data_IF_611116744857
#
_entry.id   IF_611116744857
#
_cell.length_a   1.000
_cell.length_b   1.000
_cell.length_c   1.000
_cell.angle_alpha   90.00
_cell.angle_beta   90.00
_cell.angle_gamma   90.00
#
_symmetry.space_group_name_H-M   'P 1'
#
loop_
_entity.id
_entity.type
_entity.pdbx_description
1 polymer ?
#
# COMPACT_ATOMS: atom_id res chain seq x y z
N UNK A 1 13.85 -9.93 14.81
CA UNK A 1 13.65 -11.12 12.94
C UNK A 1 15.04 -10.54 12.81
N UNK A 2 15.80 -11.34 12.23
CA UNK A 2 17.27 -10.61 11.52
C UNK A 2 16.84 -10.18 10.45
N UNK A 3 17.12 -8.81 10.00
CA UNK A 3 17.11 -7.97 8.59
C UNK A 3 17.67 -9.05 7.35
N UNK A 4 17.11 -9.06 6.70
CA UNK A 4 17.66 -9.30 5.28
C UNK A 4 17.23 -8.23 4.42
N UNK A 5 17.95 -7.71 3.06
CA UNK A 5 17.50 -7.35 2.67
C UNK A 5 16.71 -7.13 1.35
N UNK A 6 15.55 -6.44 1.55
CA UNK A 6 14.05 -6.62 0.39
C UNK A 6 14.69 -6.37 -0.78
N UNK A 7 15.72 -5.59 -1.06
CA UNK A 7 15.75 -5.38 -2.89
C UNK A 7 16.37 -6.97 -2.86
N UNK A 8 17.63 -7.41 -2.11
CA UNK A 8 17.67 -9.06 -2.80
C UNK A 8 16.34 -9.33 -2.37
N UNK A 9 15.54 -9.84 -1.47
CA UNK A 9 14.33 -10.50 -1.76
C UNK A 9 13.64 -10.21 -3.43
N UNK A 10 13.23 -9.31 -3.53
CA UNK A 10 12.82 -9.20 -4.72
C UNK A 10 13.72 -9.33 -5.91
N UNK A 11 15.04 -9.37 -5.70
CA UNK A 11 15.72 -9.85 -6.80
C UNK A 11 15.57 -11.64 -7.21
N UNK A 12 15.58 -12.51 -5.58
CA UNK A 12 15.54 -13.55 -5.80
C UNK A 12 13.93 -13.71 -6.62
N UNK A 13 12.97 -13.51 -5.91
CA UNK A 13 11.73 -13.48 -6.53
C UNK A 13 11.38 -13.33 -7.62
N UNK A 14 12.03 -12.48 -8.62
CA UNK A 14 12.20 -12.08 -9.90
C UNK A 14 12.68 -13.27 -10.84
N UNK A 15 14.04 -13.75 -10.21
CA UNK A 15 15.19 -15.01 -10.88
C UNK A 15 14.01 -16.30 -10.92
N UNK A 16 13.53 -15.99 -9.62
CA UNK A 16 12.75 -17.66 -10.00
C UNK A 16 10.86 -17.66 -10.07
N UNK A 17 10.75 -16.71 -10.60
CA UNK A 17 9.80 -16.69 -11.62
C UNK A 17 9.74 -15.89 -12.69
N UNK A 18 10.67 -15.60 -13.34
CA UNK A 18 11.16 -15.26 -14.53
C UNK A 18 10.03 -15.39 -15.45
N UNK A 19 9.58 -16.50 -16.20
CA UNK A 19 8.67 -16.73 -17.08
C UNK A 19 7.12 -16.32 -16.39
N UNK A 20 6.88 -16.18 -15.30
CA UNK A 20 5.43 -15.94 -14.69
C UNK A 20 5.06 -14.46 -15.32
N UNK A 21 3.86 -14.14 -15.76
CA UNK A 21 2.95 -12.91 -15.25
C UNK A 21 3.45 -11.96 -14.01
N UNK A 22 3.99 -10.45 -13.69
CA UNK A 22 4.15 -10.30 -12.82
C UNK A 22 2.91 -9.00 -12.60
N UNK A 23 3.04 -8.03 -13.72
CA UNK A 23 2.41 -6.98 -13.67
C UNK A 23 1.35 -6.68 -15.11
N UNK A 24 0.21 -6.65 -14.42
CA UNK A 24 -1.10 -6.22 -15.52
C UNK A 24 -1.52 -4.78 -15.52
N UNK A 25 -2.44 -3.95 -16.49
CA UNK A 25 -3.01 -3.24 -16.95
C UNK A 25 -4.27 -4.08 -16.63
N UNK A 26 -5.15 -3.66 -15.96
CA UNK A 26 -6.84 -4.49 -16.31
C UNK A 26 -7.17 -4.48 -17.52
N UNK A 27 -7.73 -5.29 -18.02
CA UNK A 27 -7.82 -5.25 -19.25
C UNK A 27 -7.10 -4.72 -20.48
N UNK A 28 -5.49 -5.04 -20.55
CA UNK A 28 -4.29 -4.24 -20.53
C UNK A 28 -3.40 -4.86 -21.66
N UNK A 29 -2.29 -4.39 -21.28
CA UNK A 29 -1.10 -4.85 -21.12
C UNK A 29 -0.62 -5.85 -20.35
N UNK A 30 -0.25 -6.85 -20.04
CA UNK A 30 0.89 -7.92 -19.10
C UNK A 30 2.17 -7.94 -19.80
N UNK A 31 2.76 -8.32 -18.22
CA UNK A 31 3.81 -7.63 -18.36
C UNK A 31 4.91 -9.00 -17.32
N UNK A 32 5.17 -10.24 -17.78
CA UNK A 32 6.36 -10.74 -17.57
C UNK A 32 7.19 -10.21 -16.23
N UNK A 33 7.34 -11.38 -15.02
CA UNK A 33 8.71 -10.85 -14.28
C UNK A 33 9.75 -10.50 -15.03
N UNK A 34 10.49 -11.06 -16.26
CA UNK A 34 11.63 -10.53 -17.13
C UNK A 34 11.22 -9.57 -17.78
N UNK A 35 10.20 -9.44 -18.37
CA UNK A 35 9.79 -7.77 -18.74
C UNK A 35 9.97 -6.55 -18.24
N UNK A 36 9.35 -7.08 -16.26
CA UNK A 36 9.74 -6.15 -15.72
C UNK A 36 11.07 -5.79 -15.44
N UNK A 37 11.92 -7.08 -15.06
CA UNK A 37 13.12 -7.12 -14.66
C UNK A 37 13.84 -5.98 -15.82
N UNK A 38 13.25 -6.50 -17.23
CA UNK A 38 14.18 -5.95 -18.52
C UNK A 38 14.25 -4.35 -18.01
N UNK A 39 12.88 -3.76 -17.94
CA UNK A 39 12.54 -2.20 -18.17
C UNK A 39 13.27 -1.72 -17.08
N UNK A 40 13.34 -2.35 -15.56
CA UNK A 40 13.79 -1.88 -14.59
C UNK A 40 15.36 -1.74 -14.56
N UNK A 41 15.77 -3.42 -15.61
CA UNK A 41 17.49 -2.80 -15.85
C UNK A 41 17.68 -1.37 -16.28
N UNK A 42 16.71 -1.16 -17.59
CA UNK A 42 16.84 -0.05 -18.52
C UNK A 42 16.95 1.30 -18.09
N UNK A 43 15.70 1.20 -16.88
CA UNK A 43 15.70 2.70 -16.12
C UNK A 43 16.81 2.34 -14.95
N UNK A 44 17.62 2.00 -14.49
CA UNK A 44 18.98 1.84 -13.80
C UNK A 44 20.03 2.60 -14.31
N UNK A 45 20.11 2.22 -15.68
CA UNK A 45 20.87 3.21 -16.78
C UNK A 45 20.85 4.35 -17.38
N UNK A 46 19.51 4.56 -17.52
CA UNK A 46 18.87 5.73 -17.56
C UNK A 46 19.30 6.83 -15.92
N UNK A 47 19.17 6.07 -15.29
CA UNK A 47 19.51 7.02 -13.82
C UNK A 47 21.05 7.02 -13.36
N UNK A 48 21.65 6.30 -13.61
CA UNK A 48 22.79 6.63 -13.73
C UNK A 48 23.47 7.16 -14.92
N UNK A 49 23.06 7.19 -16.19
CA UNK A 49 23.56 8.43 -17.16
C UNK A 49 22.55 9.94 -16.81
N UNK A 50 22.25 9.83 -16.01
CA UNK A 50 21.16 11.16 -15.55
C UNK A 50 21.91 11.73 -14.44
N UNK A 51 22.74 11.16 -13.77
CA UNK A 51 23.30 11.60 -12.88
C UNK A 51 23.42 11.62 -11.25
N UNK A 52 21.89 9.94 -10.95
CA UNK A 52 21.36 10.00 -9.75
C UNK A 52 22.36 8.84 -9.34
N UNK A 53 22.37 9.52 -7.82
CA UNK A 53 23.49 8.72 -6.94
C UNK A 53 22.21 8.11 -5.67
N UNK A 54 23.08 6.84 -5.01
CA UNK A 54 21.84 6.30 -4.25
C UNK A 54 21.49 7.30 -3.06
N UNK A 55 20.18 7.37 -3.00
CA UNK A 55 19.69 8.06 -1.99
C UNK A 55 18.73 9.64 -2.38
N UNK A 56 19.24 9.57 -3.50
CA UNK A 56 18.32 10.21 -4.53
C UNK A 56 16.92 10.29 -4.45
N UNK A 57 16.19 11.45 -4.60
CA UNK A 57 14.44 10.99 -4.84
C UNK A 57 14.11 10.87 -5.95
N UNK A 58 13.37 9.71 -6.27
CA UNK A 58 12.30 9.42 -7.63
C UNK A 58 10.98 9.64 -7.28
N UNK A 59 10.39 10.86 -7.66
CA UNK A 59 9.03 11.36 -7.87
C UNK A 59 8.16 10.38 -8.52
N UNK A 60 6.80 9.94 -8.19
CA UNK A 60 6.10 9.26 -8.82
C UNK A 60 4.48 9.74 -9.19
N UNK A 61 4.03 10.07 -9.66
CA UNK A 61 2.97 11.04 -9.71
C UNK A 61 1.88 10.69 -11.16
N UNK A 62 1.46 9.59 -10.40
CA UNK A 62 0.01 8.49 -12.31
C UNK A 62 -0.86 7.52 -11.30
N UNK A 63 -1.61 7.21 -11.67
CA UNK A 63 -3.00 6.68 -11.62
C UNK A 63 -2.13 5.17 -11.55
N UNK A 64 -2.78 4.10 -11.05
CA UNK A 64 -2.31 2.46 -10.70
C UNK A 64 -1.96 2.15 -12.42
N UNK A 65 -0.88 1.30 -12.53
CA UNK A 65 -0.54 1.04 -13.71
C UNK A 65 0.56 0.69 -13.43
N UNK A 66 0.94 -1.19 -14.79
CA UNK A 66 2.15 -1.66 -14.23
C UNK A 66 3.46 -0.88 -14.29
N UNK A 67 3.22 0.31 -15.24
CA UNK A 67 4.42 1.15 -15.33
C UNK A 67 4.91 1.79 -14.53
N UNK A 68 3.69 2.00 -13.24
CA UNK A 68 4.37 2.49 -11.80
C UNK A 68 4.44 1.57 -11.20
N UNK A 69 4.38 0.11 -10.99
CA UNK A 69 4.81 -0.64 -10.34
C UNK A 69 6.64 -0.95 -11.19
N UNK A 70 6.68 -0.52 -12.19
CA UNK A 70 8.13 -0.67 -12.78
C UNK A 70 8.59 0.19 -12.49
N UNK A 71 8.26 1.83 -12.28
CA UNK A 71 9.04 2.92 -12.12
C UNK A 71 10.01 3.01 -10.85
N UNK A 72 8.44 2.58 -9.72
CA UNK A 72 8.61 2.52 -8.02
C UNK A 72 9.72 0.90 -7.69
N UNK A 73 9.85 -0.09 -8.29
CA UNK A 73 11.23 -0.46 -8.39
C UNK A 73 11.96 -0.16 -9.31
N UNK A 74 12.22 0.38 -9.99
CA UNK A 74 13.43 0.86 -10.62
C UNK A 74 13.96 1.85 -9.13
N UNK A 75 13.51 2.62 -9.20
CA UNK A 75 13.86 3.29 -8.02
C UNK A 75 14.47 2.43 -7.02
N UNK A 76 13.64 1.83 -5.99
CA UNK A 76 14.03 0.89 -5.29
C UNK A 76 15.33 -0.14 -4.99
N UNK A 77 14.92 -0.04 -6.00
CA UNK A 77 16.13 -1.66 -6.51
C UNK A 77 17.85 -0.98 -7.00
N UNK A 78 17.18 0.17 -7.60
CA UNK A 78 18.38 1.09 -7.67
C UNK A 78 19.58 1.74 -6.23
N UNK A 79 18.55 1.77 -5.18
CA UNK A 79 18.91 2.12 -4.15
C UNK A 79 18.50 3.77 -3.86
N UNK A 80 18.12 4.34 -5.31
CA UNK A 80 17.02 5.62 -5.09
C UNK A 80 15.69 5.44 -3.93
N UNK A 81 15.41 7.26 -3.63
CA UNK A 81 14.33 7.16 -2.67
C UNK A 81 12.51 7.10 -3.19
N UNK A 82 12.03 6.39 -3.71
CA UNK A 82 10.72 6.35 -4.49
C UNK A 82 9.68 7.69 -3.47
N UNK A 83 9.43 8.21 -3.87
CA UNK A 83 8.47 9.36 -3.61
C UNK A 83 7.08 9.09 -4.58
N UNK A 84 5.95 8.09 -4.13
CA UNK A 84 5.12 7.80 -4.36
C UNK A 84 3.95 9.73 -4.00
N UNK A 85 3.37 9.91 -5.42
CA UNK A 85 2.48 11.15 -4.91
C UNK A 85 1.00 10.32 -5.17
N UNK A 86 -0.08 11.03 -4.77
CA UNK A 86 -1.19 10.82 -5.22
C UNK A 86 -1.45 11.74 -6.27
N UNK A 87 -1.85 11.09 -7.63
CA UNK A 87 -2.34 11.76 -8.37
C UNK A 87 -3.41 12.52 -8.88
N UNK A 88 -4.25 12.95 -7.53
CA UNK A 88 -5.48 13.93 -7.11
C UNK A 88 -4.50 14.67 -6.59
N UNK A 89 -3.68 14.64 -6.29
CA UNK A 89 -3.00 16.30 -6.38
C UNK A 89 -3.19 17.40 -6.91
N UNK A 90 -3.99 18.46 -6.54
CA UNK A 90 -3.32 19.66 -7.49
C UNK A 90 -1.98 19.89 -8.26
N UNK A 91 -1.97 20.77 -9.33
CA UNK A 91 -0.13 21.06 -10.03
C UNK A 91 0.31 21.39 -8.65
N UNK A 92 -0.27 22.97 -8.34
CA UNK A 92 0.45 23.31 -6.95
C UNK A 92 1.04 22.85 -6.11
N UNK A 93 0.40 22.03 -5.41
CA UNK A 93 0.77 20.92 -4.45
C UNK A 93 1.48 19.65 -4.52
N UNK A 94 1.79 19.06 -6.44
CA UNK A 94 2.56 18.18 -7.02
C UNK A 94 3.95 19.39 -7.56
N UNK A 95 4.16 20.40 -7.38
CA UNK A 95 5.11 21.25 -7.60
C UNK A 95 6.01 21.49 -6.13
N UNK A 96 4.92 21.91 -5.40
CA UNK A 96 5.78 21.46 -3.63
C UNK A 96 6.45 19.94 -3.29
N UNK A 97 5.70 19.00 -3.32
CA UNK A 97 6.07 18.22 -2.71
C UNK A 97 6.91 17.44 -3.42
N UNK A 98 7.29 17.96 -4.80
CA UNK A 98 8.56 17.28 -6.31
C UNK A 98 9.58 18.47 -5.99
N UNK A 99 9.72 19.58 -5.26
CA UNK A 99 10.78 20.82 -4.50
C UNK A 99 11.01 19.95 -3.09
N UNK A 100 10.13 19.77 -2.39
CA UNK A 100 10.20 19.46 -0.69
C UNK A 100 10.78 18.35 -0.94
N UNK A 101 10.80 17.43 -1.30
CA UNK A 101 10.92 16.32 -1.72
C UNK A 101 13.13 16.16 -2.01
N UNK A 102 13.24 16.92 -2.88
CA UNK A 102 14.69 16.82 -3.37
C UNK A 102 14.70 16.26 -4.51
N UNK A 103 13.14 15.99 -5.40
CA UNK A 103 13.19 14.39 -6.22
C UNK A 103 13.91 15.35 -7.14
N UNK A 104 15.20 14.16 -7.72
CA UNK A 104 15.98 14.37 -9.28
C UNK A 104 15.06 14.10 -10.43
N UNK A 105 14.22 13.00 -10.05
CA UNK A 105 13.22 12.64 -11.48
C UNK A 105 11.58 12.68 -11.19
N UNK A 106 11.15 12.88 -12.12
CA UNK A 106 9.44 12.86 -11.86
C UNK A 106 9.09 11.87 -13.20
N UNK A 107 8.62 10.60 -12.88
CA UNK A 107 7.48 9.68 -13.24
C UNK A 107 6.20 10.36 -13.28
N UNK A 108 5.49 10.76 -14.25
CA UNK A 108 4.16 11.45 -14.32
C UNK A 108 3.40 10.95 -15.25
N UNK A 109 2.19 10.71 -15.21
CA UNK A 109 0.79 10.90 -16.46
C UNK A 109 1.04 12.02 -17.14
N UNK A 110 1.04 11.64 -18.79
CA UNK A 110 0.54 12.92 -19.55
C UNK A 110 -0.51 14.06 -19.06
N UNK A 111 -1.78 13.40 -18.75
CA UNK A 111 -2.95 14.21 -18.51
C UNK A 111 -2.42 15.19 -17.38
N UNK A 112 -1.74 14.30 -16.40
CA UNK A 112 -1.45 15.24 -15.21
C UNK A 112 0.32 16.41 -15.56
N UNK A 113 0.83 16.16 -16.41
CA UNK A 113 2.17 16.63 -17.19
C UNK A 113 1.45 18.02 -18.03
N UNK A 114 0.02 17.73 -18.10
CA UNK A 114 -0.30 18.89 -18.80
C UNK A 114 -0.41 20.24 -18.22
N UNK A 115 -1.06 19.77 -16.86
CA UNK A 115 -1.01 21.09 -15.36
C UNK A 115 0.30 21.29 -14.88
N UNK A 116 0.94 20.95 -15.03
CA UNK A 116 3.02 20.79 -14.46
C UNK A 116 3.43 22.10 -15.50
N UNK A 117 4.27 22.51 -14.68
CA UNK A 117 5.34 23.53 -15.22
C UNK A 117 7.08 22.71 -14.96
N UNK A 118 7.91 22.49 -15.70
CA UNK A 118 9.14 22.27 -15.42
C UNK A 118 10.30 23.29 -14.54
N UNK A 119 9.56 24.41 -14.99
CA UNK A 119 10.33 25.52 -14.24
C UNK A 119 9.94 25.82 -12.86
N UNK A 120 8.66 25.44 -12.34
CA UNK A 120 8.27 25.25 -10.67
C UNK A 120 8.92 24.54 -10.01
N UNK A 121 9.57 23.26 -10.84
CA UNK A 121 10.42 22.11 -10.43
C UNK A 121 11.88 22.21 -10.82
N UNK A 122 13.03 23.12 -10.72
CA UNK A 122 14.03 23.01 -10.94
C UNK A 122 15.41 22.60 -10.18
N UNK A 123 14.67 21.90 -9.19
CA UNK A 123 15.80 20.95 -9.15
C UNK A 123 15.21 19.31 -9.24
N UNK A 124 14.25 18.76 -11.00
CA UNK A 124 14.52 17.97 -11.60
C UNK A 124 15.90 17.62 -12.79
N UNK A 125 16.20 17.00 -13.10
CA UNK A 125 17.21 16.21 -14.20
C UNK A 125 16.34 16.39 -15.50
N UNK A 126 15.21 15.31 -15.16
CA UNK A 126 14.52 14.80 -16.13
C UNK A 126 12.93 14.22 -15.69
N UNK A 127 12.13 14.98 -16.43
CA UNK A 127 10.28 14.31 -16.46
C UNK A 127 10.21 13.31 -17.64
N UNK A 128 9.79 12.29 -16.89
CA UNK A 128 9.48 10.84 -17.41
C UNK A 128 8.28 10.84 -17.74
N UNK A 129 7.09 10.61 -19.20
CA UNK A 129 6.50 9.99 -19.05
C UNK A 129 5.77 8.84 -18.70
N UNK A 130 4.65 8.31 -17.80
CA UNK A 130 5.27 6.77 -17.11
C UNK A 130 4.56 5.99 -18.13
N UNK A 131 3.74 6.32 -19.09
CA UNK A 131 3.42 4.92 -20.45
C UNK A 131 4.24 4.80 -21.07
N UNK A 132 5.24 5.18 -21.59
CA UNK A 132 6.20 5.21 -22.48
C UNK A 132 7.48 5.38 -22.48
N UNK A 133 7.88 5.61 -20.99
CA UNK A 133 9.54 6.83 -20.60
C UNK A 133 9.73 7.10 -21.66
N UNK A 134 8.93 7.62 -22.16
CA UNK A 134 9.51 9.01 -22.73
C UNK A 134 9.69 9.97 -21.92
N UNK A 135 11.19 10.64 -22.00
CA UNK A 135 11.59 12.10 -21.92
C UNK A 135 10.27 13.15 -22.24
N UNK A 136 9.47 14.01 -21.24
CA UNK A 136 9.20 15.03 -21.34
C UNK A 136 9.57 16.22 -21.26
N UNK A 137 10.80 15.85 -20.16
CA UNK A 137 11.93 17.54 -19.67
C UNK A 137 12.59 16.88 -19.67
N UNK A 138 13.66 17.36 -20.01
CA UNK A 138 15.63 17.26 -19.55
C UNK A 138 16.17 18.42 -19.18
N UNK A 139 16.80 19.07 -18.35
CA UNK A 139 17.50 19.69 -18.18
C UNK A 139 18.36 20.51 -18.57
N UNK A 140 19.15 19.49 -19.54
CA UNK A 140 19.84 20.19 -20.82
C UNK A 140 20.16 19.00 -21.91
N UNK A 141 20.78 19.25 -23.21
CA UNK A 141 20.64 18.25 -24.40
C UNK A 141 21.74 17.32 -24.12
N UNK A 142 22.29 17.15 -23.10
CA UNK A 142 23.27 15.68 -22.62
C UNK A 142 22.53 14.71 -22.06
N UNK A 143 21.51 15.00 -21.24
CA UNK A 143 20.25 14.23 -20.59
C UNK A 143 19.22 13.95 -21.93
N UNK A 144 18.87 14.58 -22.78
CA UNK A 144 18.09 13.84 -23.78
C UNK A 144 18.95 13.24 -24.45
N UNK A 145 19.84 12.61 -24.89
CA UNK A 145 20.46 11.69 -25.18
C UNK A 145 20.84 10.73 -24.57
N UNK A 146 20.06 10.51 -23.57
CA UNK A 146 20.32 9.21 -22.15
C UNK A 146 19.48 8.66 -22.82
N UNK A 147 18.17 9.37 -23.17
CA UNK A 147 17.12 8.52 -23.78
C UNK A 147 16.73 7.97 -24.77
N UNK A 148 17.80 8.73 -25.96
CA UNK A 148 17.68 8.26 -27.48
C UNK A 148 18.83 6.72 -27.30
N UNK A 149 20.13 7.07 -26.73
CA UNK A 149 21.06 5.83 -27.07
C UNK A 149 20.54 4.81 -25.66
N UNK A 150 19.52 5.04 -25.41
CA UNK A 150 19.30 4.19 -23.71
C UNK A 150 18.93 2.40 -24.27
N UNK A 151 18.64 2.41 -25.75
CA UNK A 151 18.74 1.02 -26.12
C UNK A 151 20.11 0.57 -26.47
N UNK A 152 21.04 1.27 -26.83
CA UNK A 152 22.33 1.09 -27.33
C UNK A 152 22.93 0.62 -25.82
N UNK A 153 23.18 1.67 -25.06
CA UNK A 153 23.83 1.62 -23.65
C UNK A 153 23.07 0.22 -23.26
N UNK A 154 21.77 0.05 -23.05
CA UNK A 154 21.38 -1.29 -22.58
C UNK A 154 22.25 -2.56 -23.26
N UNK A 155 22.51 -3.10 -24.56
CA UNK A 155 23.18 -3.62 -25.60
C UNK A 155 24.41 -3.75 -24.93
N UNK A 156 25.00 -2.48 -25.18
CA UNK A 156 26.42 -2.22 -24.85
C UNK A 156 27.01 -3.22 -23.00
N UNK A 157 25.93 -2.80 -22.17
CA UNK A 157 25.93 -3.37 -20.94
C UNK A 157 25.57 -5.08 -21.02
N UNK A 158 24.82 -5.11 -21.57
CA UNK A 158 24.11 -6.75 -21.65
C UNK A 158 24.12 -7.20 -22.87
N UNK A 159 25.19 -7.44 -23.45
CA UNK A 159 25.83 -8.18 -25.03
C UNK A 159 25.27 -9.64 -25.53
N UNK A 160 24.94 -10.46 -24.34
CA UNK A 160 24.18 -11.73 -24.69
C UNK A 160 22.90 -11.18 -24.62
N UNK A 161 21.91 -12.20 -24.11
CA UNK A 161 20.35 -12.33 -23.47
C UNK A 161 20.38 -11.94 -22.22
N UNK A 162 19.47 -10.89 -22.29
CA UNK A 162 19.27 -10.40 -20.55
C UNK A 162 19.02 -12.13 -20.22
N UNK A 163 19.31 -11.88 -18.82
CA UNK A 163 18.71 -13.40 -18.09
C UNK A 163 18.63 -12.83 -16.57
N UNK A 164 18.26 -13.94 -15.96
CA UNK A 164 17.94 -13.76 -14.76
C UNK A 164 19.03 -13.43 -13.80
N UNK A 165 20.26 -14.05 -14.24
CA UNK A 165 21.64 -13.82 -14.28
C UNK A 165 22.34 -12.25 -14.00
N UNK A 166 21.43 -12.12 -14.75
CA UNK A 166 22.04 -10.40 -14.83
C UNK A 166 21.79 -9.22 -14.03
N UNK A 167 20.83 -10.11 -12.93
CA UNK A 167 20.44 -8.70 -11.93
C UNK A 167 21.17 -8.89 -10.99
N UNK A 168 21.48 -7.22 -10.55
CA UNK A 168 22.44 -7.16 -9.42
C UNK A 168 21.35 -5.47 -8.86
N UNK A 169 20.93 -6.24 -7.86
CA UNK A 169 19.78 -4.87 -7.44
C UNK A 169 20.43 -4.74 -5.86
N UNK A 170 20.54 -3.61 -5.44
CA UNK A 170 21.09 -2.74 -4.70
C UNK A 170 20.60 -3.44 -3.38
N UNK A 171 21.73 -4.30 -2.70
CA UNK A 171 21.79 -4.24 -1.41
C UNK A 171 21.58 -3.60 -0.09
N UNK A 172 20.18 -3.05 0.51
CA UNK A 172 19.85 -2.29 0.92
C UNK A 172 20.48 -2.54 2.60
N UNK A 173 20.43 -1.85 3.93
CA UNK A 173 20.22 -2.05 5.13
C UNK A 173 19.01 -1.60 5.80
N UNK A 174 19.10 -1.97 7.39
CA UNK A 174 17.69 -2.07 8.11
C UNK A 174 17.05 -0.60 8.11
N UNK A 175 18.06 0.67 8.69
CA UNK A 175 17.91 2.05 9.19
C UNK A 175 18.00 2.92 7.79
N UNK A 176 18.56 2.15 6.46
CA UNK A 176 18.30 3.08 5.43
C UNK A 176 17.11 3.60 4.75
N UNK A 177 17.03 4.72 4.54
CA UNK A 177 15.33 5.32 3.60
C UNK A 177 15.49 4.71 2.78
N UNK A 178 14.17 3.90 2.83
CA UNK A 178 13.32 3.09 1.59
C UNK A 178 12.51 4.31 0.63
N UNK A 179 12.02 4.92 1.56
CA UNK A 179 10.67 5.65 0.47
C UNK A 179 10.54 7.05 1.81
N UNK A 180 9.85 7.94 1.10
CA UNK A 180 9.13 9.25 1.54
C UNK A 180 7.55 8.91 0.49
N UNK A 181 6.91 8.71 2.14
CA UNK A 181 5.54 8.63 1.55
C UNK A 181 4.38 10.09 2.31
N UNK A 182 3.91 10.76 1.43
CA UNK A 182 3.12 11.94 1.74
C UNK A 182 1.65 11.41 2.00
N UNK A 183 1.44 12.11 3.62
CA UNK A 183 0.12 11.83 4.13
C UNK A 183 -0.67 13.28 4.23
N UNK A 184 -1.92 13.64 3.82
CA UNK A 184 -3.10 14.79 4.29
C UNK A 184 -2.87 14.86 5.41
N UNK A 185 -1.96 16.07 5.34
CA UNK A 185 -1.85 16.33 7.03
C UNK A 185 -3.49 17.10 7.86
N UNK A 186 -3.35 16.72 9.04
CA UNK A 186 -4.68 17.98 9.22
C UNK A 186 -4.20 18.97 9.43
N UNK A 187 -3.37 19.66 9.51
CA UNK A 187 -2.90 20.95 9.02
C UNK A 187 -2.47 21.97 8.01
N UNK A 188 -2.87 21.02 6.95
CA UNK A 188 -2.97 21.66 6.06
C UNK A 188 -1.95 21.49 4.62
N UNK A 189 -0.56 20.79 5.38
CA UNK A 189 0.75 20.35 4.85
C UNK A 189 0.69 18.85 5.06
N UNK A 190 0.92 18.52 3.67
CA UNK A 190 1.29 17.07 3.85
C UNK A 190 3.01 16.96 4.15
N UNK A 191 2.52 15.86 5.22
CA UNK A 191 4.02 15.34 5.81
C UNK A 191 4.78 14.73 5.40
N UNK A 192 5.91 14.34 5.04
CA UNK A 192 6.76 13.13 4.32
C UNK A 192 6.92 12.43 5.45
N UNK A 193 6.67 11.14 5.25
CA UNK A 193 7.07 10.05 6.60
C UNK A 193 8.04 9.47 6.01
N UNK A 194 9.40 9.16 6.46
CA UNK A 194 10.54 8.63 6.11
C UNK A 194 10.40 7.13 6.77
N UNK A 195 10.20 6.22 5.55
CA UNK A 195 9.83 4.58 5.87
C UNK A 195 11.45 3.94 5.38
N UNK A 196 11.99 3.60 6.82
CA UNK A 196 13.45 2.87 6.61
C UNK A 196 13.15 1.49 6.18
N UNK A 197 14.04 0.41 5.30
CA UNK A 197 13.69 -0.89 5.20
C UNK A 197 13.63 -1.65 5.93
N UNK A 198 14.27 -1.76 6.95
CA UNK A 198 13.38 -2.62 8.45
C UNK A 198 12.10 -2.36 8.41
N UNK A 199 11.45 -1.53 7.99
CA UNK A 199 9.81 -1.68 8.13
C UNK A 199 9.15 -1.96 6.85
N UNK A 200 9.74 -2.12 5.97
CA UNK A 200 9.33 -2.56 4.85
C UNK A 200 9.53 -3.92 4.67
N UNK A 201 10.50 -4.50 5.37
CA UNK A 201 11.12 -6.08 5.55
C UNK A 201 10.58 -6.68 6.75
N UNK A 202 9.76 -5.76 7.80
CA UNK A 202 8.27 -6.05 8.37
C UNK A 202 7.47 -6.74 7.80
N UNK A 203 6.78 -5.60 7.69
CA UNK A 203 5.82 -5.93 6.72
C UNK A 203 5.56 -6.94 5.81
N UNK A 204 6.44 -6.84 4.86
CA UNK A 204 6.53 -8.18 4.00
C UNK A 204 6.56 -9.52 4.66
N UNK A 205 7.29 -9.52 5.57
CA UNK A 205 7.33 -10.56 6.31
C UNK A 205 6.64 -11.38 7.10
N UNK A 206 5.41 -10.10 7.98
CA UNK A 206 4.46 -9.86 8.39
C UNK A 206 3.43 -10.76 7.47
N UNK A 207 3.54 -10.44 5.92
CA UNK A 207 2.36 -10.97 5.15
C UNK A 207 2.76 -12.17 4.85
N UNK A 208 3.86 -12.74 4.96
CA UNK A 208 4.21 -14.46 4.19
C UNK A 208 3.71 -14.78 5.96
N UNK A 209 4.10 -14.38 6.85
CA UNK A 209 3.30 -15.24 8.26
C UNK A 209 2.13 -15.50 8.09
N UNK A 210 1.00 -14.01 7.85
CA UNK A 210 -0.44 -14.12 7.58
C UNK A 210 -1.05 -14.64 7.07
N UNK A 211 -0.53 -14.84 5.42
CA UNK A 211 -0.94 -15.35 4.23
C UNK A 211 -0.59 -16.83 3.66
N UNK A 212 -0.01 -17.78 4.32
CA UNK A 212 0.50 -18.44 3.99
C UNK A 212 0.43 -19.19 3.04
N UNK A 213 -1.20 -19.33 2.01
CA UNK A 213 -1.60 -19.57 1.46
C UNK A 213 -1.68 -18.66 0.02
N UNK A 214 -1.24 -17.79 -0.04
CA UNK A 214 -0.87 -16.97 -1.26
C UNK A 214 0.86 -17.40 -1.67
N UNK A 215 0.82 -17.69 -2.74
CA UNK A 215 1.90 -18.38 -3.76
C UNK A 215 2.17 -18.31 -5.04
N UNK A 216 3.26 -17.89 -5.25
CA UNK A 216 3.80 -18.02 -6.94
C UNK A 216 2.85 -18.22 -7.82
N UNK A 217 2.20 -17.07 -8.80
CA UNK A 217 1.54 -17.43 -9.83
C UNK A 217 -0.16 -16.84 -9.12
N UNK A 218 -0.44 -16.61 -7.49
CA UNK A 218 -1.35 -16.37 -6.94
C UNK A 218 -1.97 -14.70 -7.66
N UNK A 219 -3.05 -14.69 -8.38
CA UNK A 219 -4.10 -13.22 -8.72
C UNK A 219 -4.38 -12.38 -7.95
N UNK A 220 -4.07 -11.38 -8.06
CA UNK A 220 -4.03 -10.36 -7.25
C UNK A 220 -4.69 -8.85 -7.68
N UNK A 221 -6.23 -8.03 -7.84
CA UNK A 221 -5.81 -7.23 -7.86
C UNK A 221 -6.18 -5.78 -7.20
N UNK A 222 -5.27 -4.62 -7.63
CA UNK A 222 -4.51 -3.36 -6.95
C UNK A 222 -6.02 -2.44 -7.13
N UNK A 223 -6.55 -1.92 -6.39
CA UNK A 223 -7.41 -1.24 -6.66
C UNK A 223 -7.57 -0.07 -5.80
N UNK A 224 -6.46 0.17 -4.60
CA UNK A 224 -6.72 0.97 -3.69
C UNK A 224 -4.76 1.68 -4.72
N UNK A 225 -5.04 3.45 -4.64
CA UNK A 225 -4.40 3.97 -5.06
C UNK A 225 -2.85 3.60 -4.50
N UNK A 226 -1.79 3.24 -5.80
CA UNK A 226 -0.66 2.84 -5.41
C UNK A 226 0.30 3.70 -4.84
N UNK A 227 -0.37 4.93 -4.51
CA UNK A 227 0.59 5.83 -3.54
C UNK A 227 0.25 5.96 -2.70
N UNK A 228 -0.66 5.30 -2.29
CA UNK A 228 -0.91 4.74 -0.70
C UNK A 228 -0.01 3.61 0.44
N UNK A 229 0.47 3.77 1.51
CA UNK A 229 0.88 2.97 1.78
C UNK A 229 0.66 1.46 1.97
N UNK A 230 -1.08 1.63 2.64
CA UNK A 230 -1.89 0.41 2.27
C UNK A 230 -1.82 -0.49 1.13
N UNK A 231 -2.57 0.38 -0.23
CA UNK A 231 -2.38 -0.58 -1.52
C UNK A 231 -1.05 -0.63 -1.91
N UNK A 232 0.02 0.23 -1.64
CA UNK A 232 1.73 -0.08 -2.24
C UNK A 232 1.96 -1.28 -1.08
N UNK A 233 1.64 -1.88 -0.31
CA UNK A 233 2.76 -2.89 0.84
C UNK A 233 1.68 -4.18 0.42
N UNK A 234 0.28 -4.19 0.52
CA UNK A 234 -0.29 -5.27 0.66
C UNK A 234 -1.04 -6.06 -0.91
N UNK A 235 -1.00 -4.96 -2.02
CA UNK A 235 -1.89 -5.14 -3.38
C UNK A 235 -0.17 -4.99 -4.47
N UNK A 236 0.83 -4.83 -3.63
CA UNK A 236 2.03 -4.75 -4.69
C UNK A 236 3.61 -5.11 -4.05
N UNK A 237 4.11 -4.76 -3.25
CA UNK A 237 5.07 -4.98 -2.46
C UNK A 237 5.35 -6.19 -1.86
N UNK A 238 4.24 -6.89 -1.24
CA UNK A 238 4.45 -8.06 -0.90
C UNK A 238 3.99 -9.41 -1.76
N UNK A 239 3.19 -8.88 -2.84
CA UNK A 239 2.97 -9.70 -3.85
C UNK A 239 3.75 -9.97 -4.40
N UNK A 240 5.34 -9.16 -5.47
CA UNK A 240 6.09 -8.98 -6.03
C UNK A 240 7.44 -9.68 -5.24
N UNK A 241 7.58 -9.44 -3.38
CA UNK A 241 8.39 -10.63 -3.33
C UNK A 241 8.10 -12.18 -3.20
N UNK A 242 6.44 -12.57 -3.64
CA UNK A 242 5.89 -14.10 -3.48
C UNK A 242 6.16 -14.13 -5.39
N UNK A 243 6.31 -13.73 -6.09
CA UNK A 243 5.80 -13.85 -7.60
C UNK A 243 4.90 -14.26 -7.88
N UNK A 244 3.73 -13.48 -7.23
CA UNK A 244 2.00 -13.09 -7.04
C UNK A 244 2.11 -12.28 -8.94
N UNK A 245 1.02 -12.29 -9.15
CA UNK A 245 0.50 -11.75 -10.59
C UNK A 245 -0.13 -10.02 -10.08
N UNK A 246 -0.15 -9.35 -10.28
CA UNK A 246 -0.79 -7.99 -9.96
C UNK A 246 -1.42 -7.05 -10.85
N UNK A 247 -3.04 -7.23 -11.08
CA UNK A 247 -3.51 -6.76 -11.94
C UNK A 247 -3.97 -5.47 -11.31
N UNK A 248 -4.04 -4.20 -12.01
CA UNK A 248 -3.88 -3.08 -11.62
C UNK A 248 -5.21 -2.65 -12.69
N UNK A 249 -6.03 -2.08 -11.43
CA UNK A 249 -7.51 -1.48 -11.65
C UNK A 249 -6.50 0.08 -12.38
N UNK A 250 -6.44 0.47 -13.75
CA UNK A 250 -6.12 2.02 -13.98
C UNK A 250 -7.20 3.00 -14.73
N UNK A 251 -8.62 2.37 -14.12
CA UNK A 251 -10.09 3.39 -14.53
C UNK A 251 -10.18 3.45 -12.93
N UNK A 252 -10.57 4.78 -12.55
CA UNK A 252 -11.84 4.87 -11.26
C UNK A 252 -12.39 3.59 -10.73
N UNK A 253 -11.86 2.88 -9.36
CA UNK A 253 -12.34 2.11 -8.95
C UNK A 253 -14.04 2.11 -8.76
N UNK A 254 -14.78 1.86 -9.33
CA UNK A 254 -16.71 1.70 -9.25
C UNK A 254 -17.04 0.14 -8.90
N UNK A 255 -17.65 0.54 -7.50
CA UNK A 255 -18.15 -1.21 -7.88
C UNK A 255 -18.53 -1.95 -8.54
N UNK A 256 -18.75 -1.60 -9.70
CA UNK A 256 -19.24 -2.14 -11.01
C UNK A 256 -17.76 -2.64 -11.75
N UNK A 257 -17.01 -2.05 -11.70
CA UNK A 257 -15.73 -2.57 -12.38
C UNK A 257 -15.17 -3.43 -11.57
N UNK A 258 -15.05 -3.05 -10.14
CA UNK A 258 -14.23 -3.97 -8.94
C UNK A 258 -14.93 -5.61 -8.96
N UNK A 259 -16.20 -5.51 -9.39
CA UNK A 259 -16.70 -6.75 -9.08
C UNK A 259 -16.51 -7.33 -10.02
N UNK A 260 -16.80 -6.64 -11.52
CA UNK A 260 -16.11 -6.67 -12.70
C UNK A 260 -15.09 -7.91 -12.68
N UNK A 261 -13.62 -7.45 -12.41
CA UNK A 261 -12.30 -7.97 -12.18
C UNK A 261 -12.34 -9.00 -11.12
N UNK A 262 -12.93 -8.65 -10.17
CA UNK A 262 -12.63 -9.83 -9.17
C UNK A 262 -13.55 -11.18 -9.86
N UNK A 263 -15.01 -10.98 -10.60
CA UNK A 263 -15.26 -12.46 -11.32
C UNK A 263 -14.33 -12.60 -12.39
N UNK A 264 -13.31 -11.95 -13.23
CA UNK A 264 -12.52 -12.06 -14.46
C UNK A 264 -11.40 -12.83 -13.72
N UNK A 265 -10.77 -12.52 -12.77
CA UNK A 265 -9.45 -12.77 -12.28
C UNK A 265 -9.63 -13.85 -10.81
N UNK A 266 -10.59 -13.64 -10.89
CA UNK A 266 -10.62 -14.61 -9.23
C UNK A 266 -8.93 -14.31 -8.03
N UNK A 267 -9.40 -12.94 -7.52
CA UNK A 267 -8.19 -12.77 -6.45
C UNK A 267 -7.82 -13.92 -5.45
N UNK A 268 -6.64 -14.21 -5.31
CA UNK A 268 -6.61 -15.15 -3.78
C UNK A 268 -6.64 -14.22 -2.65
N UNK A 269 -6.48 -12.67 -2.70
CA UNK A 269 -6.59 -11.83 -1.41
C UNK A 269 -7.10 -10.93 -1.98
N UNK A 270 -8.08 -10.14 -1.17
CA UNK A 270 -9.09 -8.92 -1.35
C UNK A 270 -8.51 -7.89 0.03
N UNK A 271 -7.69 -6.54 -0.91
CA UNK A 271 -7.37 -5.57 -0.04
C UNK A 271 -8.42 -4.54 0.09
N UNK A 272 -8.96 -4.32 0.75
CA UNK A 272 -10.25 -3.01 0.30
C UNK A 272 -10.12 -2.01 1.90
N UNK A 273 -10.69 -1.18 1.65
CA UNK A 273 -11.59 -0.03 2.33
C UNK A 273 -12.62 0.03 2.65
N UNK A 274 -13.21 -0.27 4.33
CA UNK A 274 -15.01 -0.47 4.82
C UNK A 274 -15.96 -0.39 3.74
N UNK A 275 -15.73 1.04 2.83
CA UNK A 275 -16.61 1.95 2.14
C UNK A 275 -16.92 1.11 0.78
N UNK A 276 -16.60 0.06 0.31
CA UNK A 276 -16.40 -0.86 -0.85
C UNK A 276 -17.48 -1.85 -0.25
N UNK A 277 -17.10 -2.27 0.81
CA UNK A 277 -18.08 -3.26 1.38
C UNK A 277 -19.57 -2.89 1.65
N UNK A 278 -19.37 -1.65 2.37
CA UNK A 278 -20.38 -1.06 2.33
C UNK A 278 -21.39 -0.69 1.32
N UNK A 279 -20.74 -0.34 0.56
CA UNK A 279 -21.60 -0.20 -0.87
C UNK A 279 -22.27 -1.16 -1.69
N UNK A 280 -21.34 -2.22 -1.39
CA UNK A 280 -22.29 -3.60 -2.25
C UNK A 280 -23.16 -3.91 -1.05
N UNK A 281 -23.12 -4.03 0.29
CA UNK A 281 -23.79 -4.47 1.44
C UNK A 281 -24.97 -3.57 0.97
N UNK A 282 -24.84 -2.59 0.81
CA UNK A 282 -26.24 -1.39 0.39
C UNK A 282 -26.97 -1.83 -0.46
N UNK A 283 -26.25 -1.78 -1.68
CA UNK A 283 -27.00 -1.87 -3.35
C UNK A 283 -27.60 -3.52 -3.29
N UNK A 284 -26.57 -4.13 -2.84
CA UNK A 284 -26.96 -6.33 -3.11
C UNK A 284 -27.63 -6.61 -1.97
N UNK A 285 -27.16 -6.57 -1.01
CA UNK A 285 -27.43 -7.34 0.18
C UNK A 285 -28.85 -7.13 0.96
N UNK A 286 -28.77 -5.51 1.52
CA UNK A 286 -29.87 -4.89 1.97
C UNK A 286 -31.26 -5.44 1.13
N UNK A 287 -31.28 -4.81 0.10
CA UNK A 287 -33.04 -5.36 -0.70
C UNK A 287 -32.96 -6.95 -0.31
N UNK A 288 -32.11 -7.69 -0.27
CA UNK A 288 -32.51 -8.57 -0.15
C UNK A 288 -33.25 -9.25 1.10
N UNK A 289 -32.31 -8.94 2.66
CA UNK A 289 -32.59 -8.69 3.92
C UNK A 289 -34.07 -8.50 3.86
N UNK A 290 -34.33 -7.54 3.56
CA UNK A 290 -35.23 -6.62 3.92
C UNK A 290 -37.06 -7.50 2.72
N UNK A 291 -36.36 -8.19 2.05
CA UNK A 291 -37.63 -9.05 1.17
C UNK A 291 -37.92 -10.18 1.76
N UNK A 292 -36.88 -10.71 2.57
CA UNK A 292 -37.07 -11.89 2.99
C UNK A 292 -37.05 -11.52 4.83
N UNK A 293 -37.73 -10.84 5.75
CA UNK A 293 -37.49 -9.73 7.00
C UNK A 293 -37.91 -11.72 7.65
N UNK A 294 -39.17 -12.29 6.80
CA UNK A 294 -39.77 -12.98 7.57
C UNK A 294 -39.04 -14.55 8.30
N UNK A 295 -38.42 -14.44 6.96
CA UNK A 295 -37.73 -16.20 6.96
C UNK A 295 -36.16 -16.06 7.99
N UNK A 296 -35.75 -14.92 7.78
CA UNK A 296 -34.57 -14.59 9.40
C UNK A 296 -34.85 -14.96 10.62
N UNK A 297 -36.46 -14.88 10.78
CA UNK A 297 -36.82 -14.78 12.23
C UNK A 297 -36.84 -16.66 12.58
N UNK A 298 -36.71 -17.46 11.53
CA UNK A 298 -37.17 -19.04 11.76
C UNK A 298 -35.81 -19.63 11.85
N UNK A 299 -35.44 -20.71 13.36
CA UNK A 299 -34.12 -20.83 13.52
C UNK A 299 -33.56 -21.50 12.63
N UNK A 300 -34.11 -22.49 11.48
CA UNK A 300 -33.88 -23.53 10.80
C UNK A 300 -33.74 -22.70 9.47
N UNK A 301 -34.62 -22.20 9.07
CA UNK A 301 -34.46 -21.31 7.51
C UNK A 301 -33.45 -19.88 7.85
N UNK A 302 -33.62 -19.24 8.82
CA UNK A 302 -31.78 -18.72 8.95
C UNK A 302 -30.83 -18.94 8.67
N UNK A 303 -30.22 -20.18 8.93
CA UNK A 303 -28.68 -20.49 8.82
C UNK A 303 -28.71 -21.21 7.63
N UNK A 304 -29.90 -21.60 6.29
CA UNK A 304 -29.63 -22.01 5.80
C UNK A 304 -29.68 -20.88 4.32
N UNK A 305 -30.47 -19.99 4.94
CA UNK A 305 -30.36 -18.14 4.24
C UNK A 305 -29.04 -17.42 4.35
N UNK A 306 -28.96 -17.95 5.70
CA UNK A 306 -27.33 -16.82 5.87
C UNK A 306 -26.31 -17.81 5.22
N UNK A 307 -25.98 -18.60 5.13
CA UNK A 307 -25.33 -19.61 4.19
C UNK A 307 -25.43 -19.56 3.06
N UNK A 308 -26.60 -19.22 2.03
CA UNK A 308 -26.47 -19.09 1.09
C UNK A 308 -26.50 -17.74 0.09
N UNK A 309 -26.79 -16.85 1.34
CA UNK A 309 -26.44 -15.43 0.87
C UNK A 309 -24.30 -15.21 1.36
N UNK A 310 -23.65 -15.63 2.11
CA UNK A 310 -22.35 -15.85 2.30
C UNK A 310 -21.71 -16.67 0.73
N UNK A 311 -22.55 -18.17 0.59
CA UNK A 311 -22.02 -17.82 -0.89
C UNK A 311 -21.99 -17.26 -2.31
N UNK A 312 -23.24 -16.95 -1.86
CA UNK A 312 -23.70 -16.07 -3.01
C UNK A 312 -22.44 -14.37 -3.28
N UNK A 313 -22.17 -13.75 -1.77
CA UNK A 313 -21.87 -12.63 -1.33
C UNK A 313 -19.97 -13.28 -1.97
N UNK A 314 -19.57 -14.25 -1.32
CA UNK A 314 -18.05 -14.93 -1.83
C UNK A 314 -18.08 -14.90 -3.14
N UNK A 315 -19.04 -15.66 -3.74
CA UNK A 315 -18.85 -15.46 -5.53
C UNK A 315 -18.57 -14.68 -6.28
N UNK A 316 -19.63 -13.61 -5.38
CA UNK A 316 -19.53 -12.16 -6.09
C UNK A 316 -18.26 -11.21 -5.86
N UNK A 317 -17.38 -11.87 -5.38
CA UNK A 317 -15.79 -11.11 -5.35
C UNK A 317 -14.92 -12.24 -5.56
N UNK A 318 -15.33 -13.30 -6.60
CA UNK A 318 -14.55 -13.66 -7.40
C UNK A 318 -14.50 -15.44 -6.77
N UNK A 319 -15.01 -15.59 -5.95
CA UNK A 319 -15.01 -16.88 -5.08
C UNK A 319 -13.60 -17.90 -4.93
N UNK A 320 -12.50 -17.56 -4.94
CA UNK A 320 -10.63 -18.21 -4.89
C UNK A 320 -10.11 -16.63 -3.83
N UNK A 321 -10.92 -15.89 -2.78
CA UNK A 321 -9.72 -15.56 -1.73
C UNK A 321 -10.20 -16.00 -0.67
N UNK A 322 -9.35 -16.23 0.28
CA UNK A 322 -9.08 -17.20 1.26
C UNK A 322 -9.84 -16.06 2.49
N UNK A 323 -9.56 -14.45 2.43
CA UNK A 323 -10.10 -13.67 2.90
C UNK A 323 -9.75 -11.75 2.99
N UNK A 324 -10.80 -11.18 3.31
CA UNK A 324 -11.00 -9.62 2.81
C UNK A 324 -10.37 -9.06 4.09
N UNK A 325 -9.05 -8.37 3.83
CA UNK A 325 -8.51 -7.06 4.40
C UNK A 325 -9.22 -6.27 4.44
N UNK A 326 -9.80 -5.52 5.63
CA UNK A 326 -10.28 -4.27 5.13
C UNK A 326 -9.38 -3.41 6.37
N UNK A 327 -9.12 -2.09 6.13
CA UNK A 327 -8.38 -1.23 6.40
C UNK A 327 -8.44 -0.03 5.85
N UNK A 328 -7.62 1.47 6.49
CA UNK A 328 -7.67 2.88 6.37
C UNK A 328 -8.65 3.24 7.03
N UNK A 329 -9.81 3.21 7.14
CA UNK A 329 -10.94 3.41 7.92
C UNK A 329 -11.83 2.81 9.15
N UNK A 330 -12.51 2.78 9.81
CA UNK A 330 -13.84 2.55 10.75
C UNK A 330 -14.70 1.71 9.84
N UNK A 331 -14.97 0.51 10.52
CA UNK A 331 -16.00 -0.24 9.72
C UNK A 331 -17.51 -0.16 10.48
N UNK A 332 -18.58 0.13 9.23
CA UNK A 332 -19.96 0.37 9.91
C UNK A 332 -20.23 -0.80 11.03
N UNK A 333 -20.59 -0.64 12.42
CA UNK A 333 -20.78 -1.61 13.07
C UNK A 333 -22.06 -2.55 12.80
N UNK A 334 -22.93 -2.12 11.92
CA UNK A 334 -24.33 -3.11 11.95
C UNK A 334 -23.52 -4.10 10.29
N UNK A 335 -22.81 -2.97 9.18
CA UNK A 335 -22.79 -4.48 8.13
C UNK A 335 -21.36 -5.39 8.74
N UNK A 336 -20.57 -5.01 9.95
CA UNK A 336 -19.47 -6.07 10.10
C UNK A 336 -20.31 -6.98 10.67
N UNK A 337 -21.53 -6.58 12.01
CA UNK A 337 -22.31 -7.61 12.54
C UNK A 337 -22.76 -8.50 12.29
N UNK A 338 -23.27 -8.55 10.35
CA UNK A 338 -23.87 -9.00 9.67
C UNK A 338 -23.08 -9.87 8.83
N UNK A 339 -22.08 -9.26 8.41
CA UNK A 339 -21.05 -10.42 7.15
C UNK A 339 -20.83 -11.09 8.61
N UNK A 340 -20.00 -11.14 9.66
CA UNK A 340 -20.06 -12.26 11.00
C UNK A 340 -20.54 -12.62 10.79
N UNK A 341 -21.82 -12.43 11.41
CA UNK A 341 -23.37 -13.47 11.43
C UNK A 341 -23.61 -14.63 10.51
N UNK A 342 -22.90 -13.79 9.56
CA UNK A 342 -23.15 -15.25 8.13
C UNK A 342 -22.26 -15.67 7.50
N UNK A 343 -21.30 -15.65 8.73
CA UNK A 343 -19.83 -16.27 8.34
C UNK A 343 -19.15 -16.00 7.12
N UNK A 344 -19.25 -14.83 6.56
CA UNK A 344 -18.33 -14.09 5.29
C UNK A 344 -16.67 -13.73 6.00
N UNK A 345 -15.47 -14.39 5.31
CA UNK A 345 -14.17 -14.36 5.19
C UNK A 345 -13.73 -12.87 5.04
N UNK A 346 -14.05 -12.27 6.62
CA UNK A 346 -13.53 -10.70 6.18
C UNK A 346 -12.27 -10.76 8.05
N UNK A 347 -11.88 -9.36 7.59
CA UNK A 347 -11.26 -9.27 9.08
C UNK A 347 -10.68 -7.49 8.90
N UNK A 348 -10.67 -7.11 10.21
CA UNK A 348 -10.37 -5.78 9.89
C UNK A 348 -8.67 -5.69 10.61
N UNK A 349 -8.37 -5.44 9.67
CA UNK A 349 -6.82 -4.39 10.30
C UNK A 349 -6.49 -2.88 10.73
N UNK A 350 -5.66 -2.71 11.47
CA UNK A 350 -5.53 -0.82 11.89
C UNK A 350 -3.65 -0.74 11.54
N UNK A 351 -3.41 0.46 10.95
CA UNK A 351 -2.10 0.84 10.53
C UNK A 351 -2.53 2.37 9.84
N UNK A 352 -1.34 2.88 10.23
CA UNK A 352 -0.93 3.89 9.39
C UNK A 352 0.54 4.17 8.86
N UNK A 353 0.76 5.30 7.66
CA UNK A 353 1.51 5.58 7.18
C UNK A 353 2.88 5.17 7.97
N UNK A 354 3.01 5.95 9.08
CA UNK A 354 4.13 5.87 9.80
C UNK A 354 4.10 4.56 10.65
N UNK A 355 4.23 3.22 9.94
CA UNK A 355 3.86 2.18 10.38
C UNK A 355 3.87 0.98 9.46
N UNK A 356 4.16 1.68 8.04
CA UNK A 356 4.12 1.04 6.54
C UNK A 356 3.99 -0.53 6.05
N UNK A 357 2.64 -0.29 6.63
CA UNK A 357 1.66 0.48 7.66
C UNK A 357 1.21 -0.13 8.43
N UNK A 358 1.03 -1.73 8.62
CA UNK A 358 0.55 -1.91 10.10
C UNK A 358 0.90 -2.10 11.19
N UNK A 359 0.26 -2.01 12.32
CA UNK A 359 0.12 -2.15 13.72
C UNK A 359 -0.70 -3.22 13.94
N UNK A 360 -1.77 -3.28 14.12
CA UNK A 360 -2.71 -4.76 14.40
C UNK A 360 -3.39 -5.25 13.39
N UNK A 361 -3.45 -6.79 13.17
CA UNK A 361 -4.21 -7.81 12.58
C UNK A 361 -4.75 -9.08 13.41
N UNK A 362 -5.94 -9.81 12.69
CA UNK A 362 -6.08 -11.08 13.11
C UNK A 362 -6.76 -11.40 11.75
N UNK A 363 -6.52 -12.94 11.54
CA UNK A 363 -6.86 -13.31 10.31
C UNK A 363 -8.60 -13.70 10.73
N UNK A 364 -9.37 -13.47 9.78
CA UNK A 364 -10.54 -13.72 10.15
C UNK A 364 -11.61 -14.71 10.97
N UNK A 365 -10.51 -15.85 10.99
CA UNK A 365 -11.22 -17.37 11.81
C UNK A 365 -11.02 -16.97 13.57
N UNK A 366 -10.29 -16.05 13.54
CA UNK A 366 -9.54 -15.31 15.23
C UNK A 366 -9.90 -14.14 15.41
N UNK A 367 -10.28 -13.10 14.11
CA UNK A 367 -11.01 -11.93 14.30
C UNK A 367 -12.10 -11.65 15.76
N UNK A 368 -12.07 -10.81 16.40
CA UNK A 368 -13.48 -10.22 17.38
C UNK A 368 -13.98 -9.20 16.56
N UNK A 369 -15.29 -9.40 16.53
CA UNK A 369 -16.33 -8.41 16.56
C UNK A 369 -15.64 -7.15 16.81
N UNK A 370 -15.89 -6.22 16.13
CA UNK A 370 -15.30 -4.56 16.73
C UNK A 370 -14.08 -4.63 16.68
N UNK A 371 -13.45 -5.33 16.92
CA UNK A 371 -11.67 -5.36 17.25
C UNK A 371 -10.72 -5.00 15.91
N UNK A 372 -9.33 -4.53 16.07
CA UNK A 372 -8.70 -4.57 15.06
C UNK A 372 -7.22 -5.56 15.18
N UNK A 373 -7.83 -6.63 15.82
CA UNK A 373 -6.84 -7.70 16.03
C UNK A 373 -5.99 -7.50 17.05
N UNK A 374 -5.06 -7.78 17.00
CA UNK A 374 -3.83 -8.03 17.95
C UNK A 374 -2.28 -7.35 17.15
N UNK A 375 -1.68 -7.03 18.19
CA UNK A 375 0.04 -6.27 17.80
C UNK A 375 0.38 -7.30 16.40
N UNK A 376 0.91 -6.68 15.30
CA UNK A 376 1.15 -7.48 14.31
C UNK A 376 3.26 -8.02 15.09
N UNK A 377 3.58 -8.96 14.66
CA UNK A 377 4.93 -9.62 15.00
C UNK A 377 5.47 -8.26 14.68
N UNK A 378 6.73 -8.21 15.64
CA UNK A 378 7.60 -6.96 15.76
C UNK A 378 7.19 -5.44 16.24
N UNK A 379 5.96 -5.49 16.77
CA UNK A 379 5.21 -4.62 17.22
C UNK A 379 4.62 -4.67 18.67
N UNK A 380 4.92 -4.20 19.10
CA UNK A 380 4.40 -3.70 20.69
C UNK A 380 3.20 -2.75 20.59
N UNK A 381 2.40 -2.54 21.15
CA UNK A 381 0.91 -1.45 21.04
C UNK A 381 0.69 -1.91 22.92
N UNK A 382 0.81 -0.35 23.57
CA UNK A 382 0.09 -0.35 24.74
C UNK A 382 -0.56 1.71 24.56
N UNK A 383 -2.01 0.98 25.29
CA UNK A 383 -2.54 2.53 25.59
C UNK A 383 -2.67 3.51 26.96
N UNK A 384 -2.19 4.31 26.17
CA UNK A 384 -1.59 5.67 27.15
C UNK A 384 -2.72 5.47 28.61
N UNK A 385 -3.32 4.88 29.44
CA UNK A 385 -4.65 4.85 30.26
C UNK A 385 -4.10 4.07 31.72
N UNK A 386 -4.79 4.79 32.92
CA UNK A 386 -3.92 3.57 34.39
C UNK A 386 -5.15 2.13 34.07
N UNK A 387 -6.26 2.05 33.19
CA UNK A 387 -6.86 1.12 33.31
C UNK A 387 -6.80 0.82 31.41
N UNK A 388 -5.87 0.49 31.10
CA UNK A 388 -6.17 0.10 29.40
C UNK A 388 -6.70 -0.83 28.99
N UNK A 389 -7.49 -1.21 29.92
CA UNK A 389 -8.62 -2.66 29.46
C UNK A 389 -10.05 -1.82 29.46
N UNK A 390 -10.68 -1.08 30.15
CA UNK A 390 -12.06 0.04 30.40
C UNK A 390 -12.08 1.26 29.92
N UNK A 391 -10.46 1.97 30.40
CA UNK A 391 -10.72 3.48 29.88
C UNK A 391 -9.74 3.19 28.97
N UNK A 392 -10.51 4.28 27.91
CA UNK A 392 -9.80 4.49 26.47
C UNK A 392 -8.54 5.63 26.61
N UNK A 393 -7.64 4.86 26.03
CA UNK A 393 -6.10 5.59 26.16
C UNK A 393 -6.02 6.01 24.80
N UNK A 394 -4.37 7.03 24.96
CA UNK A 394 -4.13 7.14 23.63
C UNK A 394 -3.44 5.82 23.18
N UNK A 395 -3.49 5.13 21.86
CA UNK A 395 -2.65 4.06 21.31
C UNK A 395 -1.22 4.85 20.76
N UNK A 396 -0.48 4.04 21.62
CA UNK A 396 0.79 4.06 21.17
C UNK A 396 1.87 2.67 21.21
N UNK A 397 2.35 2.70 20.26
CA UNK A 397 3.59 1.60 19.03
C UNK A 397 4.88 1.63 19.44
N UNK A 398 5.18 0.39 19.28
CA UNK A 398 7.26 0.62 19.17
C UNK A 398 7.20 -0.96 18.26
N UNK A 399 8.23 -0.48 17.66
CA UNK A 399 8.86 -1.84 16.76
C UNK A 399 9.16 -1.49 15.51
N UNK A 400 9.49 -2.73 14.53
CA UNK A 400 10.10 -2.54 13.33
C UNK A 400 9.57 -1.64 12.57
N UNK A 401 8.45 -1.72 12.07
CA UNK A 401 7.39 -1.26 11.49
C UNK A 401 7.72 0.17 11.40
N UNK A 402 8.00 1.40 12.66
CA UNK A 402 7.66 2.28 13.18
C UNK A 402 8.62 3.50 12.10
N UNK A 403 8.65 4.31 11.89
CA UNK A 403 8.97 5.30 10.79
C UNK A 403 10.34 6.05 11.71
N UNK A 404 11.46 6.60 10.01
CA UNK A 404 12.14 7.35 11.07
C UNK A 404 12.08 8.83 11.51
N UNK A 405 11.15 9.08 10.96
CA UNK A 405 10.81 10.44 11.38
C UNK A 405 9.69 11.26 10.12
N UNK A 406 9.69 12.68 10.03
CA UNK A 406 9.21 13.37 8.86
C UNK A 406 10.05 13.99 8.59
N UNK A 407 10.07 13.92 7.22
CA UNK A 407 11.18 14.71 6.24
C UNK A 407 11.54 16.35 6.51
N UNK A 408 12.69 16.62 6.87
CA UNK A 408 12.37 17.96 7.07
C UNK A 408 11.85 18.71 7.66
N UNK A 409 10.87 17.98 9.13
CA UNK A 409 10.40 18.16 10.06
C UNK A 409 10.44 17.69 11.68
N UNK A 410 11.72 18.24 12.03
CA UNK A 410 12.22 17.70 13.28
C UNK A 410 10.96 18.00 14.01
N UNK A 411 10.71 19.17 14.57
CA UNK A 411 9.43 19.41 15.46
C UNK A 411 8.50 18.57 15.80
N UNK A 412 7.65 18.41 14.31
CA UNK A 412 6.87 17.25 13.93
C UNK A 412 7.16 15.97 14.50
N UNK A 413 8.80 15.57 14.44
CA UNK A 413 9.13 14.31 14.54
C UNK A 413 9.31 14.11 16.04
N UNK A 414 9.91 15.29 16.97
CA UNK A 414 10.49 15.08 18.34
C UNK A 414 8.64 15.15 18.86
N UNK A 415 7.77 15.66 18.70
CA UNK A 415 6.47 15.78 18.60
C UNK A 415 5.53 14.73 18.57
N UNK A 416 6.18 13.13 17.89
CA UNK A 416 5.36 12.45 17.69
C UNK A 416 5.96 11.21 18.56
N UNK A 417 7.01 11.34 19.30
CA UNK A 417 7.39 10.73 20.22
C UNK A 417 7.15 10.52 21.57
N UNK A 418 6.88 9.74 22.20
CA UNK A 418 6.93 9.87 24.19
C UNK A 418 8.71 9.81 24.34
N UNK A 419 8.66 10.05 25.70
CA UNK A 419 10.75 10.40 26.08
C UNK A 419 11.19 9.06 26.07
N UNK A 420 10.11 7.83 26.37
CA UNK A 420 10.38 6.18 26.40
C UNK A 420 10.27 5.92 25.33
N UNK A 421 9.85 6.59 23.63
CA UNK A 421 10.28 5.91 22.76
C UNK A 421 9.24 5.63 21.79
N UNK A 422 7.90 5.43 22.30
CA UNK A 422 7.01 5.21 21.60
C UNK A 422 6.32 6.10 20.91
N UNK A 423 5.78 5.66 19.74
CA UNK A 423 5.52 6.58 18.53
C UNK A 423 3.98 6.51 19.43
N UNK A 424 3.39 8.08 19.10
CA UNK A 424 1.98 8.48 19.17
C UNK A 424 1.46 8.44 18.44
N UNK A 425 0.41 7.37 18.45
CA UNK A 425 -0.63 7.70 16.81
C UNK A 425 -1.38 8.54 16.96
N UNK A 426 -2.11 9.04 17.73
CA UNK A 426 -2.86 9.97 18.11
C UNK A 426 -4.34 9.63 17.93
N UNK A 427 -4.61 7.81 17.93
CA UNK A 427 -5.68 7.31 17.92
C UNK A 427 -6.07 6.97 19.28
N UNK A 428 -6.90 6.40 19.74
CA UNK A 428 -8.07 6.36 21.27
C UNK A 428 -8.07 4.91 21.12
N UNK A 429 -7.91 4.14 22.25
CA UNK A 429 -8.68 3.02 21.99
C UNK A 429 -8.20 2.50 23.60
N UNK A 430 -8.36 0.65 23.39
CA UNK A 430 -8.43 -0.49 24.71
C UNK A 430 -7.73 -1.34 24.22
N UNK A 431 -7.48 -2.23 25.07
CA UNK A 431 -6.41 -3.32 24.77
C UNK A 431 -7.71 -4.62 25.90
N UNK A 432 -8.60 -5.47 25.44
CA UNK A 432 -8.98 -6.58 26.17
C UNK A 432 -7.67 -7.46 26.90
N UNK A 433 -7.91 -8.76 27.66
CA UNK A 433 -7.21 -9.33 28.17
C UNK A 433 -6.91 -10.05 26.78
N UNK A 434 -7.45 -10.80 26.21
CA UNK A 434 -6.90 -11.18 25.21
C UNK A 434 -5.93 -10.47 24.11
N UNK A 435 -5.25 -9.18 24.49
CA UNK A 435 -4.50 -8.69 23.74
C UNK A 435 -5.26 -8.03 22.41
N UNK A 436 -6.40 -7.70 22.17
CA UNK A 436 -6.87 -7.26 20.92
C UNK A 436 -7.45 -5.73 21.12
N UNK A 437 -7.01 -5.28 20.34
CA UNK A 437 -7.18 -4.23 19.94
C UNK A 437 -8.72 -3.39 19.46
N UNK A 438 -9.17 -2.54 20.17
CA UNK A 438 -10.35 -1.70 19.82
C UNK A 438 -10.28 -0.11 19.74
N UNK A 439 -10.49 0.47 18.68
CA UNK A 439 -10.32 1.69 18.62
C UNK A 439 -11.13 2.22 18.90
N UNK A 440 -11.46 3.53 19.75
CA UNK A 440 -12.67 4.40 19.98
C UNK A 440 -12.95 5.67 19.41
N UNK A 441 -11.73 6.41 18.45
CA UNK A 441 -11.76 7.71 17.54
C UNK A 441 -10.36 7.82 17.78
N UNK A 442 -10.23 9.52 17.04
CA UNK A 442 -9.23 10.32 17.41
C UNK A 442 -9.13 11.26 18.23
N UNK A 443 -7.88 11.54 18.99
CA UNK A 443 -7.94 12.52 20.06
C UNK A 443 -8.16 14.11 19.55
N UNK A 444 -7.80 14.45 18.46
CA UNK A 444 -8.05 15.58 17.88
C UNK A 444 -10.01 15.61 17.58
N UNK A 445 -10.81 14.59 17.41
CA UNK A 445 -11.80 14.81 17.23
C UNK A 445 -12.56 14.30 18.37
N UNK A 446 -12.26 13.93 19.68
CA UNK A 446 -12.68 14.13 21.18
C UNK A 446 -13.28 15.46 21.72
N UNK A 447 -14.60 15.24 21.25
CA UNK A 447 -15.10 16.85 22.20
C UNK A 447 -14.98 16.45 23.84
N UNK A 448 -14.12 17.14 24.63
CA UNK A 448 -14.55 16.70 25.95
C UNK A 448 -15.95 17.59 26.81
N UNK A 449 -17.03 17.06 27.26
CA UNK A 449 -18.13 17.48 27.67
C UNK A 449 -17.87 18.62 29.69
N UNK A 450 -18.97 19.08 29.66
CA UNK A 450 -18.56 20.00 30.75
C UNK A 450 -17.59 19.17 31.95
N UNK A 451 -17.83 17.59 32.40
CA UNK A 451 -17.70 16.78 33.28
C UNK A 451 -16.66 16.24 32.89
N UNK A 452 -15.88 16.82 31.73
CA UNK A 452 -14.67 15.97 31.77
C UNK A 452 -15.05 14.47 30.43
N UNK A 453 -15.99 14.57 30.36
CA UNK A 453 -16.37 12.95 29.71
C UNK A 453 -16.10 13.13 28.08
N UNK A 454 -15.43 11.80 28.09
CA UNK A 454 -15.63 12.00 26.32
C UNK A 454 -17.16 12.05 25.52
N UNK A 455 -17.34 12.70 24.72
CA UNK A 455 -18.69 12.73 23.91
C UNK A 455 -18.07 12.29 22.36
#
# INVERSE_FOLDING_TARGET
>A
MEFYSVNKLFQKSFQENWERPALSNYQGITLAYKDVARRVAKLHIAFEQCGLEKGDKVAICSRNQANWGVSFLAALTYGAVPVPLLHEFKPGNIHYLVNHSDAKVLFVDEVIWEGLSAEEMPGLHVIVQINTFKFLYAKNDALWQVREHLNESFGKKYPNNFGPEDLDYYEDSADELALINYTSGTSGFSKGVMIPYRALASNIAFAHLAEPHIKPGCEVVAMLPSAHMYGMMFEFLFEMSLGAHVHFLTRVPSPKIIMQAFAEIHPCIIIAVPLIIEKVYKSKLKPILEKNRLFFRLPILDKVLEKKVCTELVNSFGGNFEEIILGGAAFNPEVEGFLNKIGFPFTVGYGMTECAPIISYAHWNKAKLGSCGMAAPNMEIRIDSDDPHNVAGEVQVRGANVFLGYFKNDEATANSFTEDGWFRTGDMGVIDEDGYLFLRGRSKCMILGPSGQNI
#
